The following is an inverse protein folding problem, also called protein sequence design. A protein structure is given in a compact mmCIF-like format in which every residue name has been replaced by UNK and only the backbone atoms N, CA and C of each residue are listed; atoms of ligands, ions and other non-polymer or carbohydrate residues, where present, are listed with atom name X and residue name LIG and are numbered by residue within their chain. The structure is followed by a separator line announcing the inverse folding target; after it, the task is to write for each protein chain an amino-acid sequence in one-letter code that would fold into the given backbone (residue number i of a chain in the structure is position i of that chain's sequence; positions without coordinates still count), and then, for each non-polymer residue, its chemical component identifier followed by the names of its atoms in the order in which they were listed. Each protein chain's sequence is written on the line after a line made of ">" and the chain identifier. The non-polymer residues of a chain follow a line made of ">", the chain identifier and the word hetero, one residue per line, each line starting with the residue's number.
data_IF_528577084862
#
_entry.id   IF_528577084862
#
_cell.length_a   1.000
_cell.length_b   1.000
_cell.length_c   1.000
_cell.angle_alpha   90.00
_cell.angle_beta   90.00
_cell.angle_gamma   90.00
#
_symmetry.space_group_name_H-M   'P 1'
#
loop_
_entity.id
_entity.type
_entity.pdbx_description
1 polymer ?
2 polymer ?
#
# COMPACT_ATOMS: atom_id res chain seq x y z
N UNK A 1 21.24 -2.96 2.35
CA UNK A 1 21.58 -2.83 3.75
C UNK A 1 20.35 -2.45 4.58
N UNK A 2 19.21 -2.40 3.90
CA UNK A 2 17.95 -2.06 4.54
C UNK A 2 16.89 -3.12 4.23
N UNK A 3 15.72 -2.93 4.82
CA UNK A 3 14.62 -3.85 4.60
C UNK A 3 14.28 -3.91 3.11
N UNK A 4 14.05 -5.12 2.63
CA UNK A 4 13.73 -5.32 1.23
C UNK A 4 12.31 -4.78 0.96
N UNK A 5 11.48 -4.86 1.99
CA UNK A 5 10.11 -4.39 1.87
C UNK A 5 10.12 -2.94 1.40
N UNK A 6 10.98 -2.15 2.01
CA UNK A 6 11.10 -0.75 1.67
C UNK A 6 11.54 -0.58 0.22
N UNK A 7 12.53 -1.39 -0.16
CA UNK A 7 13.06 -1.36 -1.51
C UNK A 7 12.01 -1.86 -2.50
N UNK A 8 11.28 -2.88 -2.08
CA UNK A 8 10.25 -3.47 -2.91
C UNK A 8 9.06 -2.50 -3.01
N UNK A 9 9.00 -1.60 -2.03
CA UNK A 9 7.93 -0.63 -1.99
C UNK A 9 7.90 0.16 -3.31
N UNK A 10 9.08 0.29 -3.90
CA UNK A 10 9.20 1.01 -5.17
C UNK A 10 9.09 0.03 -6.33
N UNK A 11 9.72 -1.13 -6.16
CA UNK A 11 9.71 -2.14 -7.20
C UNK A 11 8.29 -2.73 -7.35
N UNK A 12 7.49 -2.52 -6.31
CA UNK A 12 6.12 -3.02 -6.32
C UNK A 12 5.31 -2.22 -7.34
N UNK A 13 5.63 -0.94 -7.45
CA UNK A 13 4.93 -0.07 -8.38
C UNK A 13 5.15 -0.58 -9.81
N UNK A 14 6.19 -1.38 -9.97
CA UNK A 14 6.52 -1.94 -11.26
C UNK A 14 5.62 -3.15 -11.57
N UNK A 15 5.55 -4.04 -10.60
CA UNK A 15 4.74 -5.24 -10.74
C UNK A 15 3.28 -4.84 -10.91
N UNK A 16 2.86 -3.88 -10.11
CA UNK A 16 1.48 -3.40 -10.16
C UNK A 16 1.14 -2.88 -11.56
N UNK A 17 2.05 -2.09 -12.10
CA UNK A 17 1.85 -1.53 -13.43
C UNK A 17 1.95 -2.62 -14.49
N UNK A 18 2.52 -3.76 -14.08
CA UNK A 18 2.68 -4.89 -14.98
C UNK A 18 1.40 -5.72 -14.99
N UNK A 19 0.87 -5.93 -13.80
CA UNK A 19 -0.35 -6.71 -13.66
C UNK A 19 -1.55 -5.89 -14.17
N UNK A 20 -1.42 -4.58 -14.03
CA UNK A 20 -2.47 -3.68 -14.47
C UNK A 20 -2.54 -3.65 -16.00
N UNK A 21 -1.63 -4.40 -16.61
CA UNK A 21 -1.56 -4.47 -18.06
C UNK A 21 -2.60 -5.48 -18.57
N UNK A 22 -3.42 -5.94 -17.64
CA UNK A 22 -4.45 -6.91 -17.97
C UNK A 22 -5.76 -6.19 -18.34
N UNK A 23 -5.88 -4.97 -17.85
CA UNK A 23 -7.07 -4.17 -18.13
C UNK A 23 -8.15 -4.42 -17.08
N UNK A 24 -8.35 -5.70 -16.78
CA UNK A 24 -9.35 -6.08 -15.79
C UNK A 24 -8.81 -5.88 -14.38
N UNK A 25 -8.53 -4.62 -14.06
CA UNK A 25 -8.00 -4.28 -12.75
C UNK A 25 -8.00 -2.75 -12.59
N UNK A 26 -9.10 -2.15 -13.00
CA UNK A 26 -9.23 -0.71 -12.92
C UNK A 26 -7.98 -0.11 -12.29
N UNK A 27 -7.20 0.57 -13.12
CA UNK A 27 -5.97 1.18 -12.67
C UNK A 27 -6.28 2.21 -11.58
N UNK A 28 -7.56 2.54 -11.48
CA UNK A 28 -8.01 3.49 -10.48
C UNK A 28 -7.53 3.04 -9.10
N UNK A 29 -7.85 1.80 -8.77
CA UNK A 29 -7.46 1.24 -7.49
C UNK A 29 -5.94 0.98 -7.49
N UNK A 30 -5.48 0.40 -8.58
CA UNK A 30 -4.07 0.09 -8.72
C UNK A 30 -3.24 1.37 -8.49
N UNK A 31 -3.66 2.43 -9.14
CA UNK A 31 -2.98 3.70 -9.02
C UNK A 31 -3.12 4.21 -7.58
N UNK A 32 -4.32 4.04 -7.05
CA UNK A 32 -4.60 4.48 -5.69
C UNK A 32 -3.58 3.87 -4.72
N UNK A 33 -3.17 2.66 -5.04
CA UNK A 33 -2.20 1.95 -4.22
C UNK A 33 -0.85 2.65 -4.31
N UNK A 34 -0.61 3.25 -5.47
CA UNK A 34 0.64 3.96 -5.70
C UNK A 34 0.69 5.23 -4.86
N UNK A 35 -0.46 5.88 -4.75
CA UNK A 35 -0.55 7.11 -3.97
C UNK A 35 -0.18 6.84 -2.52
N UNK A 36 -0.49 5.63 -2.06
CA UNK A 36 -0.20 5.25 -0.70
C UNK A 36 1.22 4.65 -0.63
N UNK A 37 1.55 3.90 -1.67
CA UNK A 37 2.85 3.27 -1.74
C UNK A 37 3.93 4.35 -1.93
N UNK A 38 3.59 5.34 -2.75
CA UNK A 38 4.50 6.42 -3.03
C UNK A 38 4.27 7.57 -2.04
N UNK A 39 3.41 7.32 -1.07
CA UNK A 39 3.10 8.32 -0.06
C UNK A 39 4.36 8.67 0.72
N UNK A 40 4.47 9.96 1.05
CA UNK A 40 5.62 10.44 1.80
C UNK A 40 5.50 10.06 3.27
N UNK A 41 4.25 10.04 3.74
CA UNK A 41 3.97 9.69 5.13
C UNK A 41 4.61 8.35 5.49
N UNK A 42 4.70 7.48 4.49
CA UNK A 42 5.28 6.16 4.70
C UNK A 42 6.71 6.27 5.23
N UNK A 43 7.48 7.16 4.59
CA UNK A 43 8.86 7.36 4.99
C UNK A 43 8.94 8.24 6.24
N UNK A 44 8.05 9.20 6.32
CA UNK A 44 8.01 10.10 7.46
C UNK A 44 7.68 9.31 8.72
N UNK A 45 6.70 8.42 8.59
CA UNK A 45 6.28 7.60 9.71
C UNK A 45 7.29 6.46 9.91
N UNK A 46 7.72 5.89 8.79
CA UNK A 46 8.68 4.80 8.83
C UNK A 46 9.95 5.23 9.57
N UNK A 47 10.22 6.53 9.51
CA UNK A 47 11.40 7.08 10.16
C UNK A 47 11.26 6.95 11.68
N UNK A 48 10.05 7.22 12.16
CA UNK A 48 9.78 7.15 13.58
C UNK A 48 9.84 5.68 14.03
N UNK A 49 9.24 4.82 13.22
CA UNK A 49 9.22 3.40 13.52
C UNK A 49 10.63 2.88 13.80
N UNK A 50 11.56 3.28 12.94
CA UNK A 50 12.94 2.85 13.08
C UNK A 50 13.56 3.50 14.32
N UNK A 51 13.18 4.75 14.56
CA UNK A 51 13.70 5.48 15.70
C UNK A 51 13.29 4.79 17.00
N UNK A 52 12.00 4.45 17.09
CA UNK A 52 11.47 3.79 18.27
C UNK A 52 12.09 2.38 18.37
N UNK A 53 12.18 1.73 17.22
CA UNK A 53 12.74 0.39 17.18
C UNK A 53 14.26 0.43 17.31
N UNK B 1 -9.00 3.82 8.33
CA UNK B 1 -8.25 2.64 7.95
C UNK B 1 -8.77 2.10 6.62
N UNK B 2 -9.61 2.89 5.98
CA UNK B 2 -10.19 2.51 4.71
C UNK B 2 -9.30 3.01 3.56
N UNK B 3 -8.59 4.08 3.85
CA UNK B 3 -7.70 4.67 2.87
C UNK B 3 -6.55 3.70 2.57
N UNK B 4 -6.05 3.09 3.63
CA UNK B 4 -4.96 2.14 3.50
C UNK B 4 -5.47 0.89 2.78
N UNK B 5 -6.68 0.50 3.12
CA UNK B 5 -7.30 -0.67 2.51
C UNK B 5 -7.35 -0.51 0.99
N UNK B 6 -7.52 0.73 0.57
CA UNK B 6 -7.58 1.02 -0.85
C UNK B 6 -6.32 0.53 -1.56
N UNK B 7 -5.25 0.45 -0.79
CA UNK B 7 -3.97 0.01 -1.32
C UNK B 7 -4.11 -1.44 -1.81
N UNK B 8 -4.43 -2.32 -0.87
CA UNK B 8 -4.59 -3.72 -1.19
C UNK B 8 -5.94 -3.94 -1.89
N UNK B 9 -6.83 -2.97 -1.69
CA UNK B 9 -8.14 -3.03 -2.28
C UNK B 9 -8.04 -3.44 -3.76
N UNK B 10 -7.00 -2.95 -4.40
CA UNK B 10 -6.78 -3.25 -5.81
C UNK B 10 -6.65 -4.76 -5.99
N UNK B 11 -6.09 -5.40 -4.97
CA UNK B 11 -5.90 -6.84 -5.01
C UNK B 11 -7.27 -7.53 -4.99
N UNK B 12 -8.22 -6.87 -4.34
CA UNK B 12 -9.57 -7.40 -4.25
C UNK B 12 -10.16 -7.60 -5.65
N UNK B 13 -9.80 -6.68 -6.54
CA UNK B 13 -10.29 -6.74 -7.91
C UNK B 13 -9.44 -7.71 -8.73
N UNK B 14 -8.19 -7.83 -8.34
CA UNK B 14 -7.27 -8.72 -9.03
C UNK B 14 -7.66 -10.17 -8.76
N UNK B 15 -8.54 -10.33 -7.79
CA UNK B 15 -9.01 -11.66 -7.41
C UNK B 15 -9.67 -12.33 -8.62
N UNK B 16 -10.19 -11.51 -9.51
CA UNK B 16 -10.85 -12.01 -10.70
C UNK B 16 -9.82 -12.07 -11.83
N UNK B 17 -8.95 -11.06 -11.85
CA UNK B 17 -7.91 -10.97 -12.87
C UNK B 17 -6.72 -11.86 -12.49
N UNK B 18 -6.46 -12.87 -13.37
CA UNK B 18 -5.35 -13.79 -13.14
C UNK B 18 -4.02 -13.12 -13.47
N UNK B 19 -3.37 -12.61 -12.43
CA UNK B 19 -2.09 -11.94 -12.59
C UNK B 19 -0.98 -12.78 -11.96
N UNK B 20 0.23 -12.25 -12.04
CA UNK B 20 1.39 -12.94 -11.49
C UNK B 20 1.20 -13.09 -9.97
N UNK B 21 1.10 -14.33 -9.55
CA UNK B 21 0.92 -14.63 -8.14
C UNK B 21 2.00 -13.89 -7.33
N UNK B 22 3.12 -13.64 -7.98
CA UNK B 22 4.22 -12.95 -7.35
C UNK B 22 3.90 -11.46 -7.25
N UNK B 23 3.47 -10.91 -8.38
CA UNK B 23 3.13 -9.50 -8.45
C UNK B 23 2.02 -9.20 -7.44
N UNK B 24 0.94 -9.96 -7.56
CA UNK B 24 -0.20 -9.79 -6.67
C UNK B 24 0.25 -10.00 -5.22
N UNK B 25 1.27 -10.84 -5.07
CA UNK B 25 1.81 -11.13 -3.76
C UNK B 25 2.59 -9.94 -3.21
N UNK B 26 3.11 -9.14 -4.15
CA UNK B 26 3.88 -7.97 -3.78
C UNK B 26 2.98 -6.99 -3.02
N UNK B 27 1.76 -6.85 -3.52
CA UNK B 27 0.80 -5.95 -2.91
C UNK B 27 0.36 -6.53 -1.55
N UNK B 28 0.32 -7.85 -1.50
CA UNK B 28 -0.08 -8.53 -0.28
C UNK B 28 1.04 -8.44 0.77
N UNK B 29 2.25 -8.77 0.34
CA UNK B 29 3.40 -8.73 1.21
C UNK B 29 3.64 -7.29 1.67
N UNK B 30 3.07 -6.36 0.90
CA UNK B 30 3.22 -4.95 1.21
C UNK B 30 2.46 -4.63 2.50
N UNK B 31 1.70 -5.61 2.96
CA UNK B 31 0.93 -5.46 4.19
C UNK B 31 1.54 -6.27 5.32
N UNK B 32 2.53 -5.67 5.97
CA UNK B 32 3.21 -6.33 7.08
C UNK B 32 2.95 -5.57 8.39
N UNK B 33 3.53 -6.11 9.49
CA UNK B 33 3.38 -5.50 10.80
C UNK B 33 4.23 -4.24 10.92
N UNK B 34 4.95 -3.94 9.85
CA UNK B 34 5.80 -2.77 9.82
C UNK B 34 5.13 -1.65 9.05
N UNK B 35 4.76 -1.96 7.81
CA UNK B 35 4.11 -0.99 6.95
C UNK B 35 2.62 -0.85 7.31
N UNK B 36 1.87 -1.89 6.97
CA UNK B 36 0.44 -1.89 7.25
C UNK B 36 0.16 -1.49 8.69
N UNK B 37 1.14 -1.76 9.55
CA UNK B 37 1.02 -1.43 10.96
C UNK B 37 1.19 0.08 11.14
N UNK B 38 2.05 0.66 10.30
CA UNK B 38 2.30 2.08 10.36
C UNK B 38 1.11 2.84 9.79
N UNK B 39 0.49 2.24 8.79
CA UNK B 39 -0.66 2.84 8.15
C UNK B 39 -1.78 3.00 9.17
N UNK B 40 -1.93 1.98 10.01
CA UNK B 40 -2.95 1.99 11.04
C UNK B 40 -2.53 2.90 12.20
N UNK B 41 -1.26 3.26 12.19
CA UNK B 41 -0.72 4.11 13.24
C UNK B 41 -0.70 5.57 12.77
N UNK B 42 -0.90 5.75 11.48
CA UNK B 42 -0.90 7.08 10.90
C UNK B 42 -2.33 7.43 10.46
N UNK B 43 -3.07 6.41 10.05
CA UNK B 43 -4.44 6.59 9.61
C UNK B 43 -5.29 7.05 10.79
N UNK B 44 -4.74 6.89 11.98
CA UNK B 44 -5.44 7.28 13.19
C UNK B 44 -5.74 8.78 13.13
N UNK B 45 -4.71 9.54 12.80
CA UNK B 45 -4.85 10.99 12.71
C UNK B 45 -5.53 11.35 11.40
N UNK B 46 -5.15 10.63 10.35
CA UNK B 46 -5.72 10.86 9.04
C UNK B 46 -7.24 10.80 9.12
N UNK B 47 -7.72 9.83 9.88
CA UNK B 47 -9.16 9.64 10.05
C UNK B 47 -9.69 10.72 10.99
N UNK B 48 -8.84 11.14 11.92
CA UNK B 48 -9.22 12.16 12.88
C UNK B 48 -9.19 13.55 12.23
N UNK B 49 -8.38 13.65 11.18
CA UNK B 49 -8.25 14.91 10.45
C UNK B 49 -9.64 15.46 10.15
N UNK B 50 -10.57 14.53 9.92
CA UNK B 50 -11.94 14.91 9.61
C UNK B 50 -12.90 14.46 10.72
N UNK B 51 -12.40 14.50 11.95
CA UNK B 51 -13.21 14.10 13.09
C UNK B 51 -14.67 14.48 12.86
N UNK B 52 -15.52 13.46 12.88
CA UNK B 52 -16.94 13.67 12.68
C UNK B 52 -17.42 14.80 13.60
N UNK B 53 -17.83 15.89 12.98
CA UNK B 53 -18.32 17.04 13.72
C UNK B 53 -19.51 16.65 14.59
N UNK B 54 -20.02 15.46 14.34
CA UNK B 54 -21.15 14.95 15.10
C UNK B 54 -20.73 14.72 16.55
#
# INVERSE_FOLDING_TARGET
>A
GSLNLERDVQRILELMEHVQKTGEVNNAKLASLQQVLQSEFFGAVREVYETVY
>B
SDAVQRAKEVLEEISCYPENNDAKELKRILTQPHFMALLQTHDVVAHEVYSDEA
#
